data_IF_671371838427
#
_entry.id   IF_671371838427
#
_cell.length_a   1.000
_cell.length_b   1.000
_cell.length_c   1.000
_cell.angle_alpha   90.00
_cell.angle_beta   90.00
_cell.angle_gamma   90.00
#
_symmetry.space_group_name_H-M   'P 1'
#
loop_
_entity.id
_entity.type
_entity.pdbx_description
1 polymer ?
#
# COMPACT_ATOMS: atom_id res chain seq x y z
N UNK A 1 -14.28 -12.71 -0.19
CA UNK A 1 -12.92 -12.06 0.85
C UNK A 1 -13.62 -11.50 2.06
N UNK A 2 -14.28 -10.47 1.88
CA UNK A 2 -14.84 -9.45 2.85
C UNK A 2 -16.44 -9.88 3.67
N UNK A 3 -17.22 -11.05 2.24
CA UNK A 3 -17.68 -11.55 2.75
C UNK A 3 -18.09 -12.85 3.86
N UNK A 4 -16.73 -13.36 3.93
CA UNK A 4 -16.42 -14.32 4.37
C UNK A 4 -15.30 -13.77 6.31
N UNK A 5 -14.91 -12.90 5.71
CA UNK A 5 -14.50 -11.78 7.06
C UNK A 5 -16.08 -11.49 7.85
N UNK A 6 -17.30 -11.00 6.61
CA UNK A 6 -18.22 -10.03 7.32
C UNK A 6 -18.82 -11.59 8.27
N UNK A 7 -18.68 -13.01 7.49
CA UNK A 7 -19.37 -13.78 8.17
C UNK A 7 -18.89 -14.43 9.39
N UNK A 8 -17.90 -14.30 9.44
CA UNK A 8 -16.67 -14.63 10.70
C UNK A 8 -16.75 -13.43 12.29
N UNK A 9 -17.19 -12.31 11.71
CA UNK A 9 -17.37 -11.28 12.21
C UNK A 9 -18.69 -11.79 12.83
N UNK A 10 -19.46 -12.16 12.13
CA UNK A 10 -21.15 -12.44 12.68
C UNK A 10 -21.06 -13.86 13.10
N UNK A 11 -20.67 -14.65 13.05
CA UNK A 11 -20.68 -16.55 13.19
C UNK A 11 -19.82 -16.72 14.75
N UNK A 12 -18.49 -16.05 15.14
CA UNK A 12 -18.13 -16.63 15.89
C UNK A 12 -18.01 -16.30 17.39
N UNK A 13 -17.87 -14.79 17.81
CA UNK A 13 -18.18 -14.72 19.37
C UNK A 13 -18.54 -13.15 19.76
N UNK A 14 -19.88 -13.02 19.91
CA UNK A 14 -20.25 -12.29 20.66
C UNK A 14 -20.09 -12.51 22.65
N UNK A 15 -18.96 -12.52 22.65
CA UNK A 15 -18.83 -12.19 24.22
C UNK A 15 -18.52 -10.86 24.81
N UNK A 16 -19.91 -10.86 25.59
CA UNK A 16 -19.94 -9.59 26.72
C UNK A 16 -20.24 -8.29 25.42
N UNK A 17 -19.04 -8.03 25.09
CA UNK A 17 -18.54 -6.51 24.59
C UNK A 17 -18.44 -6.06 23.07
N UNK A 18 -19.33 -6.24 22.11
CA UNK A 18 -18.87 -5.76 20.82
C UNK A 18 -17.90 -4.77 20.36
N UNK A 19 -18.31 -3.49 21.52
CA UNK A 19 -17.47 -1.79 20.88
C UNK A 19 -15.75 -2.33 21.49
N UNK A 20 -15.61 -3.06 22.62
CA UNK A 20 -14.65 -3.25 22.85
C UNK A 20 -14.06 -3.61 21.83
N UNK A 21 -14.52 -4.67 21.41
CA UNK A 21 -14.11 -5.92 19.95
C UNK A 21 -13.33 -4.79 18.73
N UNK A 22 -14.70 -4.13 18.47
CA UNK A 22 -14.02 -3.29 17.70
C UNK A 22 -13.17 -2.57 17.83
N UNK A 23 -13.10 -1.48 18.99
CA UNK A 23 -12.29 -0.81 19.12
C UNK A 23 -10.84 -1.42 19.11
N UNK A 24 -10.21 -2.70 19.64
CA UNK A 24 -9.44 -3.06 19.21
C UNK A 24 -9.35 -3.69 18.22
N UNK A 25 -9.42 -4.24 16.99
CA UNK A 25 -9.77 -4.46 15.77
C UNK A 25 -9.30 -2.77 15.38
N UNK A 26 -10.29 -2.03 15.04
CA UNK A 26 -9.46 -0.74 14.97
C UNK A 26 -8.12 -0.40 15.20
N UNK A 27 -7.99 -0.63 16.40
CA UNK A 27 -6.49 0.01 16.89
C UNK A 27 -5.48 -0.87 16.07
N UNK A 28 -5.47 -2.18 15.87
CA UNK A 28 -4.64 -3.25 15.30
C UNK A 28 -4.29 -2.70 13.72
N UNK A 29 -5.95 -2.69 13.41
CA UNK A 29 -5.71 -2.11 11.76
C UNK A 29 -4.79 -0.90 11.81
N UNK A 30 -5.40 0.14 12.14
CA UNK A 30 -4.85 1.24 12.38
C UNK A 30 -3.17 1.27 12.71
N UNK A 31 -2.84 0.42 13.50
CA UNK A 31 -1.60 0.27 13.63
C UNK A 31 -0.65 -0.33 12.38
N UNK A 32 -1.70 -1.46 11.80
CA UNK A 32 -1.06 -2.25 10.45
C UNK A 32 -0.73 -0.97 9.84
N UNK A 33 -1.94 -0.23 9.21
CA UNK A 33 -1.72 0.41 8.06
C UNK A 33 -0.89 1.21 8.01
N UNK A 34 -0.06 2.20 9.04
CA UNK A 34 0.77 3.03 9.22
C UNK A 34 1.95 2.35 9.04
N UNK A 35 2.20 1.20 9.40
CA UNK A 35 3.50 0.65 9.19
C UNK A 35 3.57 0.34 7.32
N UNK A 36 2.66 -0.13 7.16
CA UNK A 36 2.06 -0.72 5.64
C UNK A 36 2.16 0.43 4.94
N UNK A 37 1.96 1.79 5.18
CA UNK A 37 1.86 3.32 4.26
C UNK A 37 2.59 3.25 3.36
N UNK A 38 4.28 2.79 3.68
CA UNK A 38 5.31 3.23 3.00
C UNK A 38 5.14 1.99 1.65
N UNK A 39 3.98 1.08 2.04
CA UNK A 39 4.18 0.20 0.44
C UNK A 39 2.97 0.70 -0.41
N UNK A 40 1.74 0.84 0.07
CA UNK A 40 1.36 1.74 -0.62
C UNK A 40 1.70 2.85 -1.48
N UNK A 41 2.41 3.41 -0.31
CA UNK A 41 3.12 5.23 -1.48
C UNK A 41 3.92 4.80 -2.57
N UNK A 42 4.60 3.52 -2.34
CA UNK A 42 5.92 2.55 -3.54
C UNK A 42 4.85 2.37 -4.53
N UNK A 43 3.57 1.86 -4.17
CA UNK A 43 2.74 1.17 -5.52
C UNK A 43 2.30 2.29 -6.54
N UNK A 44 1.58 3.19 -5.89
CA UNK A 44 1.21 4.34 -5.64
C UNK A 44 2.13 5.10 -6.98
N UNK A 45 3.12 5.32 -6.65
CA UNK A 45 4.37 6.19 -7.28
C UNK A 45 4.58 4.76 -8.65
N UNK A 46 5.09 3.45 -7.93
CA UNK A 46 5.74 3.19 -9.44
C UNK A 46 4.48 3.20 -10.52
N UNK A 47 3.20 2.81 -9.92
CA UNK A 47 2.19 3.14 -11.03
C UNK A 47 2.38 5.01 -12.35
N UNK A 48 2.22 5.35 -11.25
CA UNK A 48 2.46 6.90 -11.83
C UNK A 48 3.87 6.82 -12.69
N UNK A 49 4.93 6.19 -12.20
CA UNK A 49 6.45 6.34 -13.26
C UNK A 49 5.64 5.77 -14.20
N UNK A 50 5.70 4.18 -14.42
CA UNK A 50 5.08 3.57 -15.44
C UNK A 50 4.04 3.80 -16.63
N UNK A 51 3.21 4.31 -15.73
CA UNK A 51 1.42 4.59 -16.97
C UNK A 51 1.10 6.05 -16.24
N UNK A 52 2.41 7.26 -16.41
CA UNK A 52 2.49 8.66 -16.45
C UNK A 52 1.21 9.00 -17.59
N UNK A 53 0.85 8.75 -18.77
CA UNK A 53 -0.21 8.99 -19.82
C UNK A 53 -1.44 8.56 -19.55
N UNK A 54 -1.56 7.38 -18.67
CA UNK A 54 -3.15 7.36 -18.14
C UNK A 54 -3.12 8.40 -16.97
N UNK A 55 -2.29 8.23 -15.99
CA UNK A 55 -2.51 8.90 -14.89
C UNK A 55 -2.68 10.64 -14.80
N UNK A 56 -2.15 11.44 -16.08
CA UNK A 56 -2.30 12.67 -16.89
C UNK A 56 -3.50 12.90 -17.51
N UNK A 57 -3.80 11.80 -17.45
CA UNK A 57 -5.65 11.71 -17.76
C UNK A 57 -6.61 12.07 -17.03
N UNK A 58 -6.05 12.43 -15.65
CA UNK A 58 -7.14 12.56 -14.61
C UNK A 58 -8.27 11.43 -14.46
N UNK A 59 -8.20 10.22 -15.51
CA UNK A 59 -9.51 9.16 -15.20
C UNK A 59 -9.53 8.54 -14.41
N UNK A 60 -11.39 8.42 -13.46
CA UNK A 60 -11.54 7.80 -12.94
C UNK A 60 -11.23 6.17 -12.65
N UNK A 61 -10.80 5.90 -13.86
CA UNK A 61 -9.77 4.28 -12.95
C UNK A 61 -8.56 5.15 -12.41
N UNK A 62 -7.83 6.31 -12.22
CA UNK A 62 -6.74 6.59 -11.51
C UNK A 62 -7.14 6.32 -9.62
N UNK A 63 -8.70 6.64 -9.30
CA UNK A 63 -9.32 6.46 -8.05
C UNK A 63 -9.21 4.98 -7.73
N UNK A 64 -9.81 4.11 -8.59
CA UNK A 64 -9.49 2.56 -8.67
C UNK A 64 -8.39 2.03 -8.52
N UNK A 65 -7.39 2.61 -8.83
CA UNK A 65 -5.85 1.70 -8.50
C UNK A 65 -5.53 2.55 -7.21
N UNK A 66 -5.73 3.35 -7.01
CA UNK A 66 -5.72 3.82 -5.49
C UNK A 66 -6.49 3.30 -4.30
N UNK A 67 -8.25 3.16 -4.57
CA UNK A 67 -8.51 2.49 -3.29
C UNK A 67 -8.11 1.04 -3.41
N UNK A 68 -7.44 0.43 -5.06
CA UNK A 68 -7.10 -0.81 -5.04
C UNK A 68 -5.89 -1.50 -3.97
N UNK A 69 -4.82 -0.07 -4.61
CA UNK A 69 -3.62 -0.62 -3.65
C UNK A 69 -3.99 -0.13 -2.40
N UNK A 70 -4.95 0.73 -1.66
CA UNK A 70 -5.21 0.91 -0.09
C UNK A 70 -5.82 -0.53 0.48
N UNK A 71 -6.92 -0.70 -0.40
CA UNK A 71 -7.43 -2.08 -0.26
C UNK A 71 -6.81 -3.16 -0.18
N UNK A 72 -5.29 -3.62 -0.47
CA UNK A 72 -4.50 -4.65 -0.77
C UNK A 72 -3.98 -4.24 0.81
N UNK A 73 -3.28 -3.02 1.19
CA UNK A 73 -2.81 -3.06 2.43
C UNK A 73 -3.91 -2.91 3.44
N UNK A 74 -5.11 -2.44 3.66
CA UNK A 74 -5.74 -2.69 5.27
C UNK A 74 -6.62 -4.28 4.81
N UNK A 75 -6.87 -5.22 3.70
CA UNK A 75 -7.49 -5.65 4.05
C UNK A 75 -6.26 -7.22 4.76
N UNK A 76 -4.87 -7.48 4.61
CA UNK A 76 -4.18 -7.85 5.54
C UNK A 76 -4.02 -7.72 6.78
N UNK A 77 -3.89 -6.45 7.12
CA UNK A 77 -4.17 -5.82 8.29
C UNK A 77 -5.56 -6.55 9.18
N UNK A 78 -6.66 -6.16 8.68
CA UNK A 78 -8.07 -6.40 9.46
C UNK A 78 -7.67 -7.83 9.57
N UNK A 79 -7.88 -8.95 8.35
CA UNK A 79 -7.13 -10.05 9.02
C UNK A 79 -6.55 -10.71 10.01
N UNK A 80 -5.39 -10.43 9.47
CA UNK A 80 -4.44 -10.36 11.02
C UNK A 80 -5.22 -10.13 12.34
N UNK A 81 -5.54 -8.84 12.59
CA UNK A 81 -6.22 -8.26 13.77
C UNK A 81 -7.53 -9.35 14.06
N UNK A 82 -8.14 -9.74 13.21
CA UNK A 82 -9.39 -10.74 13.43
C UNK A 82 -8.83 -12.14 14.01
N UNK A 83 -7.58 -12.79 13.25
CA UNK A 83 -7.02 -13.86 13.80
C UNK A 83 -6.48 -13.86 15.02
N UNK A 84 -6.21 -12.25 15.50
CA UNK A 84 -5.13 -12.27 16.88
C UNK A 84 -6.33 -12.21 18.04
N UNK A 85 -7.57 -11.50 17.99
CA UNK A 85 -8.29 -11.15 18.40
C UNK A 85 -8.83 -12.59 19.14
N UNK A 86 -9.21 -13.51 17.90
CA UNK A 86 -10.00 -14.75 17.83
C UNK A 86 -9.24 -15.75 18.71
N UNK A 87 -8.11 -15.24 19.21
CA UNK A 87 -6.60 -16.47 19.50
C UNK A 87 -5.93 -17.47 18.46
N UNK A 88 -6.86 -17.43 17.31
CA UNK A 88 -6.44 -17.94 16.27
C UNK A 88 -5.07 -18.51 15.99
N UNK A 89 -4.29 -17.33 15.84
CA UNK A 89 -2.96 -16.99 15.68
C UNK A 89 -2.26 -15.94 16.75
N UNK A 90 -1.51 -16.88 17.54
CA UNK A 90 -0.43 -16.87 18.70
C UNK A 90 0.51 -15.41 17.73
N UNK A 91 0.28 -14.57 19.14
CA UNK A 91 1.64 -13.19 19.32
C UNK A 91 2.92 -13.79 17.65
N UNK A 92 3.61 -14.70 18.42
CA UNK A 92 4.93 -14.85 17.62
C UNK A 92 4.80 -14.87 16.02
N UNK A 93 3.53 -16.05 15.82
CA UNK A 93 3.49 -15.23 13.99
C UNK A 93 2.94 -14.58 13.61
N UNK A 94 2.32 -13.94 14.28
CA UNK A 94 1.36 -12.03 14.03
C UNK A 94 2.93 -11.41 13.83
N UNK A 95 4.08 -11.37 15.00
CA UNK A 95 5.32 -10.66 15.00
C UNK A 95 5.52 -10.81 13.51
N UNK A 96 5.91 -12.34 13.02
CA UNK A 96 6.60 -12.92 11.66
C UNK A 96 6.11 -12.58 10.77
N UNK A 97 4.69 -12.42 10.64
CA UNK A 97 4.08 -11.67 9.32
C UNK A 97 3.87 -10.38 9.31
N UNK A 98 3.99 -9.47 9.95
CA UNK A 98 4.19 -8.26 10.40
C UNK A 98 5.83 -8.07 10.01
N UNK A 99 6.66 -8.41 10.76
CA UNK A 99 8.24 -8.28 9.81
C UNK A 99 8.19 -8.51 8.33
N UNK A 100 7.86 -9.66 7.83
CA UNK A 100 7.69 -9.97 6.50
C UNK A 100 7.05 -8.74 5.74
N UNK A 101 5.80 -8.70 6.17
CA UNK A 101 5.07 -7.39 5.12
C UNK A 101 5.89 -6.20 5.23
N UNK A 102 6.41 -5.69 6.38
CA UNK A 102 7.40 -4.48 6.51
C UNK A 102 8.30 -4.61 5.62
N UNK A 103 9.47 -5.76 5.99
CA UNK A 103 10.29 -6.02 4.58
C UNK A 103 10.12 -6.34 3.14
N UNK A 104 8.88 -6.48 2.63
CA UNK A 104 8.36 -6.59 1.68
C UNK A 104 8.43 -4.87 0.75
N UNK A 105 7.43 -3.88 1.84
CA UNK A 105 7.06 -3.01 1.98
C UNK A 105 8.05 -1.93 1.46
N UNK A 106 8.98 -2.36 2.32
CA UNK A 106 10.66 -1.42 2.40
C UNK A 106 11.21 -1.88 0.87
N UNK A 107 11.24 -3.23 0.13
CA UNK A 107 12.06 -3.44 -0.70
C UNK A 107 11.12 -2.62 -1.66
N UNK A 108 10.00 -2.77 -1.95
CA UNK A 108 9.04 -2.15 -2.73
C UNK A 108 9.17 -0.42 -3.15
N UNK A 109 9.82 -0.09 -2.24
CA UNK A 109 10.35 1.60 -1.93
C UNK A 109 11.13 1.80 -2.32
N UNK A 110 12.31 1.35 -2.05
CA UNK A 110 13.74 0.98 -2.31
C UNK A 110 13.50 1.06 -3.79
N UNK A 111 12.76 -0.64 -4.46
CA UNK A 111 12.88 -0.62 -5.47
C UNK A 111 12.67 0.73 -7.06
N UNK A 112 11.14 1.31 -6.52
CA UNK A 112 10.50 2.58 -6.98
C UNK A 112 11.27 3.45 -6.89
N UNK A 113 11.97 3.84 -5.54
CA UNK A 113 12.92 5.00 -5.64
C UNK A 113 14.05 4.67 -6.99
N UNK A 114 14.69 3.46 -6.66
CA UNK A 114 16.36 3.39 -7.68
C UNK A 114 15.32 3.46 -9.33
N UNK A 115 14.13 2.89 -9.15
CA UNK A 115 13.77 3.07 -10.93
C UNK A 115 13.50 4.77 -11.37
N UNK A 116 13.13 5.20 -10.39
CA UNK A 116 12.84 6.86 -10.26
C UNK A 116 14.08 7.50 -10.51
N UNK A 117 15.15 7.47 -9.66
CA UNK A 117 16.63 8.01 -9.26
C UNK A 117 17.21 7.89 -11.15
N UNK A 118 17.16 6.64 -11.76
CA UNK A 118 17.36 6.01 -12.47
C UNK A 118 17.45 6.76 -13.96
N UNK A 119 15.81 6.87 -14.12
CA UNK A 119 14.67 6.77 -15.15
C UNK A 119 15.14 9.03 -15.17
N UNK A 120 15.19 9.59 -13.62
CA UNK A 120 15.40 11.00 -13.66
C UNK A 120 17.17 11.50 -14.31
N UNK A 121 17.98 10.57 -14.22
CA UNK A 121 19.35 10.34 -14.56
C UNK A 121 19.75 10.65 -16.32
N UNK A 122 18.62 9.38 -16.66
CA UNK A 122 18.17 8.58 -17.82
C UNK A 122 18.09 10.11 -18.89
N UNK A 123 16.99 11.04 -18.29
CA UNK A 123 16.27 12.20 -18.90
C UNK A 123 17.35 13.65 -18.97
N UNK A 124 18.11 13.24 -17.86
CA UNK A 124 19.33 14.63 -17.79
C UNK A 124 20.28 14.20 -18.92
N UNK A 125 20.08 13.22 -19.36
CA UNK A 125 21.60 13.06 -20.25
C UNK A 125 21.11 13.06 -21.75
N UNK A 126 19.91 13.68 -21.80
CA UNK A 126 19.97 14.11 -23.10
C UNK A 126 18.72 13.32 -23.76
N UNK A 127 17.33 13.71 -23.69
CA UNK A 127 16.53 13.61 -24.36
C UNK A 127 16.08 13.39 -26.03
N UNK A 128 16.48 12.14 -26.33
CA UNK A 128 16.00 11.79 -28.19
C UNK A 128 14.82 12.88 -28.51
N UNK A 129 14.59 13.96 -29.66
CA UNK A 129 13.76 14.61 -30.10
C UNK A 129 12.17 14.10 -30.19
N UNK A 130 12.05 12.69 -30.20
CA UNK A 130 10.49 12.03 -30.09
C UNK A 130 10.51 11.67 -29.02
N UNK A 131 10.87 11.31 -28.35
CA UNK A 131 10.83 10.41 -27.00
C UNK A 131 10.98 11.67 -25.54
N UNK A 132 10.75 13.06 -25.36
CA UNK A 132 10.56 13.19 -24.41
C UNK A 132 8.98 14.08 -24.19
N UNK A 133 8.71 13.87 -23.11
CA UNK A 133 7.48 14.21 -22.39
C UNK A 133 7.83 15.07 -21.05
N UNK A 134 7.27 16.31 -20.92
CA UNK A 134 7.30 17.25 -20.00
C UNK A 134 6.58 16.67 -18.59
N UNK A 135 5.72 16.31 -18.97
CA UNK A 135 4.61 15.57 -18.04
C UNK A 135 5.36 14.53 -17.24
N UNK A 136 6.06 13.82 -18.27
CA UNK A 136 6.62 12.60 -17.63
C UNK A 136 8.00 12.90 -16.54
N UNK A 137 9.15 13.95 -17.32
CA UNK A 137 9.78 14.21 -16.33
C UNK A 137 9.82 15.03 -15.46
N UNK A 138 8.08 16.36 -15.08
CA UNK A 138 7.49 16.63 -14.03
C UNK A 138 7.16 15.35 -12.93
N UNK A 139 6.57 14.14 -13.30
CA UNK A 139 6.12 13.39 -12.17
C UNK A 139 7.29 12.38 -11.84
N UNK A 140 8.19 12.07 -12.46
CA UNK A 140 9.40 11.57 -12.09
C UNK A 140 10.69 12.26 -11.38
N UNK A 141 10.67 13.97 -11.42
CA UNK A 141 11.45 14.97 -10.75
C UNK A 141 10.44 14.59 -9.04
N UNK A 142 9.25 15.11 -9.26
CA UNK A 142 7.84 14.79 -7.64
C UNK A 142 8.25 13.18 -7.25
N UNK A 143 8.32 12.26 -8.13
CA UNK A 143 8.61 11.19 -7.23
C UNK A 143 9.88 11.14 -6.60
N UNK A 144 10.71 11.52 -6.77
CA UNK A 144 12.08 10.89 -6.35
C UNK A 144 11.98 12.37 -5.41
N UNK A 145 11.37 13.53 -5.11
CA UNK A 145 11.41 14.77 -4.15
C UNK A 145 10.83 14.40 -3.14
N UNK A 146 9.47 13.65 -3.29
CA UNK A 146 8.64 12.87 -2.34
C UNK A 146 8.94 11.57 -1.83
N UNK A 147 10.26 10.95 -2.42
CA UNK A 147 10.58 9.94 -1.88
C UNK A 147 11.68 9.40 -1.39
N UNK A 148 12.87 11.15 -0.92
CA UNK A 148 13.88 11.68 -0.32
C UNK A 148 13.22 11.75 1.10
#
# INVERSE_FOLDING_TARGET
MIFLIFLLLCYYYISADPIMYTCDLIKLTVLGYYCSLMGSFAIDRYFATHYWRWYERGSLSTLLVLAGAESAMILPNVLVGVLNLEGTLYFNYSLFLFMLLQSQNTQAFIRTYRINVRLRQEIARGASVGSYSISKTFQVNENVVVME
#
